data_IF_708185374084
#
_entry.id   IF_708185374084
#
_cell.length_a   1.000
_cell.length_b   1.000
_cell.length_c   1.000
_cell.angle_alpha   90.00
_cell.angle_beta   90.00
_cell.angle_gamma   90.00
#
_symmetry.space_group_name_H-M   'P 1'
#
loop_
_entity.id
_entity.type
_entity.pdbx_description
1 polymer ?
#
# COMPACT_ATOMS: atom_id res chain seq x y z
N UNK A 1 11.54 -15.15 -3.73
CA UNK A 1 11.26 -13.74 -4.20
C UNK A 1 12.57 -12.78 -4.85
N UNK A 2 14.00 -13.26 -5.51
CA UNK A 2 14.58 -12.17 -6.17
C UNK A 2 14.09 -11.84 -7.52
N UNK A 3 13.05 -13.18 -8.51
CA UNK A 3 12.80 -12.96 -9.34
C UNK A 3 11.36 -11.66 -9.64
N UNK A 4 10.51 -11.80 -8.62
CA UNK A 4 9.45 -11.00 -8.00
C UNK A 4 9.86 -9.52 -8.10
N UNK A 5 11.03 -9.24 -7.03
CA UNK A 5 11.39 -8.01 -6.86
C UNK A 5 12.40 -7.64 -8.59
N UNK A 6 12.73 -8.35 -8.86
CA UNK A 6 13.32 -8.02 -10.30
C UNK A 6 12.37 -7.51 -11.47
N UNK A 7 11.44 -8.06 -11.54
CA UNK A 7 9.87 -7.28 -11.97
C UNK A 7 9.50 -5.94 -11.06
N UNK A 8 9.39 -6.03 -10.44
CA UNK A 8 8.68 -4.47 -9.30
C UNK A 8 9.87 -3.82 -9.70
N UNK A 9 11.24 -3.74 -9.66
CA UNK A 9 12.28 -3.01 -9.81
C UNK A 9 12.65 -2.15 -11.39
N UNK A 10 11.51 -2.70 -12.20
CA UNK A 10 11.40 -2.24 -13.50
C UNK A 10 10.63 -1.27 -13.66
N UNK A 11 9.77 -0.75 -12.56
CA UNK A 11 8.19 -0.11 -12.47
C UNK A 11 8.98 1.22 -11.48
N UNK A 12 10.17 1.37 -10.98
CA UNK A 12 11.06 2.26 -10.31
C UNK A 12 10.32 3.51 -9.59
N UNK A 13 9.85 4.17 -11.39
CA UNK A 13 8.95 5.54 -10.68
C UNK A 13 7.44 5.48 -10.21
N UNK A 14 6.53 4.36 -10.46
CA UNK A 14 5.21 3.83 -9.80
C UNK A 14 5.60 3.56 -8.29
N UNK A 15 6.76 3.00 -7.94
CA UNK A 15 7.11 2.40 -6.87
C UNK A 15 7.82 3.75 -5.89
N UNK A 16 8.02 4.82 -6.43
CA UNK A 16 8.07 5.43 -5.55
C UNK A 16 7.21 6.68 -5.14
N UNK A 17 5.96 6.61 -6.07
CA UNK A 17 5.16 7.50 -6.15
C UNK A 17 4.21 6.85 -5.58
N UNK A 18 3.71 5.22 -4.83
CA UNK A 18 3.26 4.74 -4.10
C UNK A 18 4.17 4.45 -2.98
N UNK A 19 5.34 4.62 -2.56
CA UNK A 19 6.00 5.20 -1.51
C UNK A 19 5.90 6.75 -0.61
N UNK A 20 5.76 7.70 -1.83
CA UNK A 20 5.04 8.91 -1.54
C UNK A 20 3.63 9.02 -0.96
N UNK A 21 2.94 8.24 -1.45
CA UNK A 21 0.78 7.63 -0.76
C UNK A 21 1.01 7.37 -0.34
N UNK A 22 2.10 6.15 0.50
CA UNK A 22 1.73 5.33 1.73
C UNK A 22 2.49 6.24 2.83
N UNK A 23 3.24 7.25 2.84
CA UNK A 23 4.01 8.30 3.59
C UNK A 23 3.00 9.22 4.25
N UNK A 24 2.49 9.69 3.33
CA UNK A 24 1.87 10.66 3.13
C UNK A 24 0.36 10.57 3.99
N UNK A 25 -0.23 9.49 3.24
CA UNK A 25 -1.63 8.94 4.21
C UNK A 25 -0.75 8.28 5.56
N UNK A 26 -0.50 7.86 6.11
CA UNK A 26 -0.33 7.62 7.31
C UNK A 26 0.57 9.21 8.09
N UNK A 27 1.17 10.06 7.64
CA UNK A 27 1.15 10.94 8.43
C UNK A 27 0.24 11.92 8.87
N UNK A 28 -1.26 11.89 7.75
CA UNK A 28 -2.74 12.12 7.74
C UNK A 28 -2.80 11.39 8.71
N UNK A 29 -3.14 10.22 8.81
CA UNK A 29 -3.55 9.44 9.72
C UNK A 29 -3.38 9.68 11.18
N UNK A 30 -2.22 9.68 11.80
CA UNK A 30 -1.66 9.73 12.26
C UNK A 30 -1.74 11.24 13.56
N UNK A 31 -1.48 11.64 12.41
CA UNK A 31 -2.07 13.32 12.54
C UNK A 31 -3.77 14.04 13.08
N UNK A 32 -4.42 13.06 12.60
CA UNK A 32 -5.48 13.58 13.15
C UNK A 32 -6.24 13.69 14.72
N UNK A 33 -5.05 12.14 15.88
CA UNK A 33 -5.85 12.65 16.84
C UNK A 33 -5.17 13.83 17.57
N UNK A 34 -3.50 14.26 17.11
CA UNK A 34 -3.02 15.46 17.38
C UNK A 34 -3.67 16.68 17.27
N UNK A 35 -4.54 16.75 16.32
CA UNK A 35 -5.54 18.33 15.92
C UNK A 35 -6.71 17.83 16.41
N UNK A 36 -7.21 16.38 17.06
CA UNK A 36 -8.67 16.45 18.12
C UNK A 36 -8.39 16.86 19.40
N UNK A 37 -6.82 16.52 19.51
CA UNK A 37 -6.35 17.00 21.37
C UNK A 37 -6.34 18.15 21.62
N UNK A 38 -6.06 19.07 20.48
CA UNK A 38 -5.47 20.75 20.44
C UNK A 38 -6.87 21.53 20.52
N UNK A 39 -7.98 20.63 19.49
CA UNK A 39 -9.21 20.98 19.03
C UNK A 39 -9.98 20.86 20.55
N UNK A 40 -9.54 19.66 21.42
CA UNK A 40 -10.00 19.93 23.17
C UNK A 40 -9.49 21.21 23.83
N UNK A 41 -8.18 21.01 23.66
CA UNK A 41 -7.53 21.91 24.60
C UNK A 41 -7.80 23.05 24.28
N UNK A 42 -7.60 23.75 23.22
CA UNK A 42 -7.52 24.98 22.62
C UNK A 42 -8.54 25.71 22.52
N UNK A 43 -10.37 24.63 22.07
CA UNK A 43 -10.95 25.53 21.78
C UNK A 43 -12.25 24.98 22.85
N UNK A 44 -12.27 24.01 23.02
CA UNK A 44 -13.46 22.74 24.12
C UNK A 44 -13.49 23.83 25.60
N UNK A 45 -12.00 23.63 25.71
CA UNK A 45 -11.78 23.78 27.52
C UNK A 45 -12.28 25.86 27.39
N UNK A 46 -11.68 26.69 26.56
CA UNK A 46 -11.55 27.53 26.78
C UNK A 46 -13.28 28.41 25.91
N UNK A 47 -13.62 27.50 25.62
CA UNK A 47 -14.57 27.74 25.15
C UNK A 47 -14.83 28.70 23.76
N UNK A 48 -14.02 28.55 23.01
CA UNK A 48 -13.50 29.23 21.80
C UNK A 48 -14.06 28.77 20.34
N UNK A 49 -15.42 28.94 20.55
CA UNK A 49 -15.74 28.66 19.01
C UNK A 49 -15.58 28.99 17.89
N UNK A 50 -14.64 29.55 17.51
CA UNK A 50 -14.06 30.26 16.22
C UNK A 50 -13.23 29.61 16.22
N UNK A 51 -11.94 28.97 17.01
CA UNK A 51 -11.08 28.25 17.05
C UNK A 51 -11.55 26.68 16.46
N UNK A 52 -12.56 25.98 17.33
CA UNK A 52 -13.28 24.76 16.84
C UNK A 52 -13.71 25.24 15.49
N UNK A 53 -14.55 25.54 14.97
CA UNK A 53 -14.67 25.81 13.78
C UNK A 53 -13.96 25.90 12.88
N UNK A 54 -12.88 26.60 12.76
CA UNK A 54 -11.46 26.93 11.79
C UNK A 54 -10.26 25.27 12.14
N UNK A 55 -10.33 24.64 13.32
CA UNK A 55 -9.56 23.98 13.06
C UNK A 55 -10.47 22.53 12.50
N UNK A 56 -11.91 22.57 12.58
CA UNK A 56 -12.69 21.97 11.86
C UNK A 56 -12.39 21.84 10.48
N UNK A 57 -12.47 22.96 9.84
CA UNK A 57 -12.23 22.92 8.72
C UNK A 57 -11.41 22.57 7.99
N UNK A 58 -10.21 22.94 8.79
CA UNK A 58 -8.80 22.09 8.57
C UNK A 58 -8.79 20.70 8.55
N UNK A 59 -9.38 19.82 9.55
CA UNK A 59 -9.39 18.58 9.63
C UNK A 59 -10.26 17.75 8.85
N UNK A 60 -11.22 18.57 8.03
CA UNK A 60 -12.03 18.02 6.78
C UNK A 60 -11.01 17.82 5.67
N UNK A 61 -10.46 18.88 5.09
CA UNK A 61 -9.48 19.57 4.38
C UNK A 61 -8.11 18.16 4.33
N UNK A 62 -7.43 17.97 5.78
CA UNK A 62 -6.60 16.62 5.48
C UNK A 62 -7.21 15.85 5.63
N UNK A 63 -8.43 15.38 5.66
CA UNK A 63 -9.09 14.01 5.77
C UNK A 63 -8.92 14.04 4.17
N UNK A 64 -9.19 14.68 3.66
CA UNK A 64 -10.30 15.16 1.86
C UNK A 64 -8.97 14.01 1.18
N UNK A 65 -7.67 15.29 1.72
CA UNK A 65 -6.15 15.00 1.27
C UNK A 65 -5.63 13.58 1.48
N UNK A 66 -6.27 12.80 2.35
CA UNK A 66 -5.53 11.55 3.15
C UNK A 66 -6.33 10.73 2.64
N UNK A 67 -7.79 10.82 2.10
CA UNK A 67 -8.44 9.63 1.25
C UNK A 67 -7.63 9.98 -0.20
N UNK A 68 -7.84 10.94 -0.52
CA UNK A 68 -7.20 11.36 -2.04
C UNK A 68 -5.80 10.04 -1.91
N UNK A 69 -5.05 10.30 -1.27
CA UNK A 69 -3.55 9.81 -0.97
C UNK A 69 -4.11 8.17 -0.82
N UNK A 70 -4.57 7.68 -0.27
CA UNK A 70 -5.21 6.58 -0.11
C UNK A 70 -5.39 5.69 -1.32
N UNK A 71 -6.43 6.34 -2.63
CA UNK A 71 -6.96 6.00 -3.21
C UNK A 71 -5.92 5.86 -4.32
N UNK A 72 -5.02 6.81 -4.48
CA UNK A 72 -3.77 6.80 -5.52
C UNK A 72 -2.94 5.50 -4.81
N UNK A 73 -2.68 5.24 -3.46
CA UNK A 73 -1.63 4.21 -3.15
C UNK A 73 -2.81 2.95 -3.62
N UNK A 74 -3.98 2.94 -4.18
CA UNK A 74 -4.53 1.91 -4.04
C UNK A 74 -4.11 1.16 -5.59
N UNK A 75 -4.26 2.59 -6.59
CA UNK A 75 -4.12 2.63 -7.81
C UNK A 75 -2.93 2.35 -8.24
N UNK A 76 -1.82 2.91 -7.45
CA UNK A 76 -0.57 2.92 -8.20
C UNK A 76 0.10 1.38 -7.71
N UNK A 77 -0.30 0.61 -6.61
CA UNK A 77 -0.23 -0.37 -5.88
C UNK A 77 -0.99 -1.90 -7.11
N UNK A 78 -2.37 -1.38 -7.55
CA UNK A 78 -2.69 -1.98 -8.52
C UNK A 78 -1.97 -2.29 -10.26
N UNK A 79 -1.52 -1.03 -10.50
CA UNK A 79 -0.88 -0.73 -11.48
C UNK A 79 0.50 -1.63 -11.93
N UNK A 80 1.24 -1.56 -10.74
CA UNK A 80 2.73 -1.88 -10.57
C UNK A 80 2.16 -3.54 -10.19
N UNK A 81 1.31 -4.10 -9.91
CA UNK A 81 1.01 -5.65 -9.66
C UNK A 81 0.32 -6.26 -10.66
N UNK A 82 -0.66 -5.37 -11.56
CA UNK A 82 -1.44 -5.98 -12.62
C UNK A 82 0.01 -6.01 -14.11
N UNK A 83 1.02 -4.83 -14.15
CA UNK A 83 2.17 -5.20 -14.83
C UNK A 83 3.04 -6.40 -14.83
N UNK A 84 3.52 -6.56 -13.45
CA UNK A 84 4.46 -7.54 -13.66
C UNK A 84 3.86 -8.94 -13.62
N UNK A 85 2.57 -9.07 -13.09
CA UNK A 85 1.76 -10.77 -13.46
C UNK A 85 1.62 -10.18 -14.70
N UNK A 86 1.36 -9.94 -15.74
CA UNK A 86 1.40 -9.68 -16.90
C UNK A 86 2.91 -10.55 -17.83
N UNK A 87 4.28 -9.47 -17.38
CA UNK A 87 5.41 -10.11 -17.87
C UNK A 87 5.64 -11.64 -17.13
N UNK A 88 5.22 -11.71 -15.97
CA UNK A 88 5.52 -13.19 -15.49
C UNK A 88 4.44 -14.19 -16.61
N UNK A 89 3.23 -13.83 -16.68
CA UNK A 89 2.80 -14.64 -17.31
C UNK A 89 2.88 -15.17 -19.04
N UNK A 90 3.47 -13.67 -19.77
CA UNK A 90 3.86 -14.00 -20.73
C UNK A 90 5.22 -15.11 -20.96
N UNK A 91 6.19 -14.40 -19.75
CA UNK A 91 7.38 -15.10 -20.14
C UNK A 91 7.17 -16.88 -19.64
N UNK A 92 6.18 -17.27 -18.83
CA UNK A 92 5.52 -18.41 -18.40
C UNK A 92 4.87 -19.02 -19.87
N UNK A 93 4.21 -18.39 -20.52
CA UNK A 93 3.74 -19.21 -21.80
C UNK A 93 4.48 -19.35 -23.04
N UNK A 94 5.55 -18.32 -22.86
CA UNK A 94 6.48 -18.37 -23.70
C UNK A 94 7.53 -19.73 -23.31
N UNK A 95 7.93 -19.93 -21.96
CA UNK A 95 9.03 -20.77 -21.79
C UNK A 95 8.10 -22.75 -21.57
N UNK A 96 6.23 -22.54 -21.57
CA UNK A 96 5.43 -23.67 -21.70
C UNK A 96 5.32 -23.67 -23.48
N UNK A 97 5.33 -23.17 -24.24
CA UNK A 97 5.36 -23.56 -25.68
C UNK A 97 6.68 -23.83 -26.17
N UNK A 98 7.87 -24.16 -25.34
CA UNK A 98 8.94 -24.80 -25.25
C UNK A 98 9.32 -26.07 -24.59
N UNK A 99 8.38 -26.73 -24.00
CA UNK A 99 8.53 -27.69 -23.41
C UNK A 99 8.19 -28.90 -24.91
N UNK A 100 8.83 -30.16 -24.63
CA UNK A 100 8.93 -31.21 -24.92
C UNK A 100 7.39 -32.17 -24.35
N UNK A 101 7.10 -33.09 -25.18
CA UNK A 101 5.92 -33.73 -24.85
C UNK A 101 5.83 -34.30 -23.28
N UNK A 102 7.71 -35.42 -23.11
CA UNK A 102 7.33 -36.10 -21.87
C UNK A 102 7.81 -34.38 -20.40
N UNK A 103 7.92 -33.55 -21.18
CA UNK A 103 7.69 -32.50 -20.25
C UNK A 103 6.02 -32.15 -19.60
N UNK A 104 5.66 -32.11 -20.59
CA UNK A 104 3.87 -31.88 -20.73
C UNK A 104 3.61 -33.12 -19.48
N UNK A 105 3.69 -34.49 -20.09
CA UNK A 105 3.32 -35.24 -19.36
C UNK A 105 3.48 -35.62 -17.67
N UNK A 106 4.81 -34.95 -17.41
CA UNK A 106 5.77 -34.66 -15.72
C UNK A 106 4.90 -33.55 -15.31
N UNK A 107 4.50 -32.48 -15.96
CA UNK A 107 4.14 -31.91 -14.82
C UNK A 107 2.64 -31.63 -14.86
N UNK A 108 1.48 -32.04 -16.08
CA UNK A 108 0.29 -32.72 -16.21
C UNK A 108 0.14 -30.80 -16.50
N UNK A 109 -0.79 -30.75 -17.91
CA UNK A 109 -1.26 -29.63 -18.79
C UNK A 109 -1.92 -28.84 -17.67
N UNK A 110 -3.18 -29.83 -16.76
CA UNK A 110 -3.97 -29.74 -15.61
C UNK A 110 -3.05 -28.49 -14.69
N UNK A 111 -1.94 -28.78 -14.59
CA UNK A 111 -0.54 -27.88 -13.51
C UNK A 111 -0.09 -26.74 -14.02
N UNK A 112 -0.25 -26.64 -15.33
CA UNK A 112 0.49 -25.88 -16.07
C UNK A 112 -0.58 -24.40 -15.90
N UNK A 113 -2.36 -25.10 -16.74
CA UNK A 113 -2.95 -24.36 -16.58
C UNK A 113 -2.78 -23.14 -15.02
N UNK A 114 -3.08 -24.21 -13.85
CA UNK A 114 -3.75 -23.42 -12.86
C UNK A 114 -2.49 -22.25 -11.72
N UNK A 115 -1.25 -22.94 -12.68
CA UNK A 115 0.33 -22.44 -12.31
C UNK A 115 0.19 -20.70 -13.22
N UNK A 116 -0.22 -21.22 -14.36
CA UNK A 116 -0.52 -19.96 -15.38
C UNK A 116 -1.35 -19.11 -14.57
N UNK A 117 -2.60 -19.40 -14.57
CA UNK A 117 -3.59 -18.39 -14.00
C UNK A 117 -3.97 -18.85 -12.49
N UNK A 118 -4.30 -19.17 -11.51
CA UNK A 118 -4.21 -19.27 -9.77
C UNK A 118 -2.90 -18.56 -9.13
N UNK A 119 -1.99 -18.94 -9.14
CA UNK A 119 -0.46 -19.04 -9.10
C UNK A 119 0.18 -17.47 -9.16
N UNK A 120 0.19 -16.95 -10.41
CA UNK A 120 -0.14 -15.46 -11.18
C UNK A 120 -0.92 -14.74 -10.38
N UNK A 121 -2.13 -15.43 -10.07
CA UNK A 121 -2.85 -14.32 -9.55
C UNK A 121 -2.14 -13.94 -7.68
N UNK A 122 -2.19 -14.67 -7.38
CA UNK A 122 -1.93 -15.69 -5.84
C UNK A 122 -0.77 -14.46 -5.62
N UNK A 123 0.19 -14.18 -6.86
CA UNK A 123 1.39 -13.80 -6.81
C UNK A 123 1.19 -11.98 -7.26
N UNK A 124 0.40 -11.84 -7.43
CA UNK A 124 -0.84 -10.34 -7.26
C UNK A 124 -1.31 -9.99 -6.53
N UNK A 125 -1.64 -10.92 -5.94
CA UNK A 125 -2.50 -10.44 -4.40
C UNK A 125 -1.33 -9.76 -3.13
N UNK A 126 -0.30 -11.11 -3.14
CA UNK A 126 0.79 -11.48 -2.45
C UNK A 126 1.89 -9.41 -2.76
N UNK A 127 1.73 -9.32 -3.86
CA UNK A 127 2.79 -8.26 -4.26
C UNK A 127 1.73 -6.76 -3.59
N UNK A 128 0.56 -6.68 -3.90
CA UNK A 128 -0.06 -5.70 -3.41
C UNK A 128 0.00 -5.76 -1.90
N UNK A 129 -0.43 -6.60 -1.36
CA UNK A 129 -0.28 -6.62 0.21
C UNK A 129 0.85 -5.95 0.61
N UNK A 130 2.15 -6.40 0.06
CA UNK A 130 3.10 -6.30 0.68
C UNK A 130 3.53 -4.73 0.18
N UNK A 131 3.22 -4.15 -1.23
CA UNK A 131 3.19 -2.56 -1.01
C UNK A 131 2.02 -1.87 -0.16
N UNK A 132 0.89 -2.44 0.24
CA UNK A 132 -0.08 -1.86 1.18
C UNK A 132 0.56 -2.08 2.65
N UNK A 133 0.29 -3.37 3.06
CA UNK A 133 0.13 -3.34 4.20
C UNK A 133 1.83 -3.67 4.99
N UNK A 134 2.83 -4.05 3.95
CA UNK A 134 4.23 -4.34 4.15
C UNK A 134 4.65 -3.65 4.66
N UNK A 135 4.31 -2.26 4.18
CA UNK A 135 4.85 -1.18 4.48
C UNK A 135 4.49 0.24 5.34
N UNK A 136 3.20 -0.04 5.03
CA UNK A 136 2.02 0.90 6.21
C UNK A 136 2.32 0.31 7.73
N UNK A 137 2.06 -1.20 8.11
CA UNK A 137 2.23 -1.33 9.09
C UNK A 137 3.37 -1.38 10.22
N UNK A 138 4.75 -1.14 9.62
CA UNK A 138 5.85 -1.19 10.54
C UNK A 138 5.69 0.19 10.61
N UNK A 139 5.71 1.27 9.92
CA UNK A 139 5.86 2.30 10.02
C UNK A 139 4.94 3.18 10.95
N UNK A 140 3.52 2.58 10.82
CA UNK A 140 2.70 3.32 11.74
C UNK A 140 2.31 2.26 13.35
N UNK A 141 3.29 1.43 13.16
CA UNK A 141 3.65 1.13 14.73
C UNK A 141 4.98 1.73 15.34
N UNK A 142 5.83 2.27 14.09
CA UNK A 142 6.98 2.93 14.95
C UNK A 142 6.30 4.09 15.52
N UNK A 143 6.03 4.79 14.58
CA UNK A 143 5.20 6.16 14.46
C UNK A 143 4.49 6.63 15.74
N UNK A 144 2.98 5.48 15.87
CA UNK A 144 2.38 5.11 16.87
C UNK A 144 3.21 5.23 18.26
N UNK A 145 3.76 4.27 18.48
CA UNK A 145 4.78 4.13 19.56
C UNK A 145 6.10 5.55 19.94
N UNK A 146 6.38 5.89 19.14
CA UNK A 146 7.18 7.38 19.00
C UNK A 146 5.95 8.66 19.58
N UNK A 147 4.89 9.01 18.72
CA UNK A 147 3.66 9.59 19.12
C UNK A 147 2.98 9.86 21.09
N UNK A 148 2.66 8.10 21.30
CA UNK A 148 2.33 7.94 22.54
C UNK A 148 3.46 8.04 23.73
N UNK A 149 5.17 7.78 23.70
CA UNK A 149 5.96 8.60 24.58
C UNK A 149 5.92 9.86 24.40
N UNK A 150 6.00 10.66 23.14
CA UNK A 150 6.08 11.98 23.21
C UNK A 150 4.75 12.88 23.73
N UNK A 151 3.21 12.02 24.00
CA UNK A 151 2.17 12.93 24.53
C UNK A 151 1.83 12.30 25.91
N UNK A 152 2.26 11.04 26.40
CA UNK A 152 2.02 10.53 27.70
C UNK A 152 3.82 9.79 28.28
N UNK A 153 5.16 10.78 28.30
CA UNK A 153 5.74 10.51 29.20
C UNK A 153 5.30 10.28 30.39
N UNK A 154 5.62 9.42 31.39
CA UNK A 154 4.87 9.15 32.94
C UNK A 154 5.06 10.09 33.61
#
# INVERSE_FOLDING_TARGET
MKLMWRYTMRYKKLLFADFICVFGFILIELGLPTILARMIDKGIIPRDMDYIYQQGIWMVVITISGVAMNILLGYFGARITTNIVHYIRDDLLEKIQTFSHSEYESIGVSSLITRTTNDAYQIMLFMGNILRLGFMTPVMFIASLYMVMRTSPS
#
